data_IF_538854585466
#
_entry.id   IF_538854585466
#
_cell.length_a   1.000
_cell.length_b   1.000
_cell.length_c   1.000
_cell.angle_alpha   90.00
_cell.angle_beta   90.00
_cell.angle_gamma   90.00
#
_symmetry.space_group_name_H-M   'P 1'
#
loop_
_entity.id
_entity.type
_entity.pdbx_description
1 polymer ?
#
# COMPACT_ATOMS: atom_id res chain seq x y z
N UNK A 1 26.74 -0.95 -10.76
CA UNK A 1 26.99 -0.02 -12.02
C UNK A 1 25.83 -0.28 -13.20
N UNK A 2 25.63 -1.55 -13.17
CA UNK A 2 24.95 -1.96 -14.57
C UNK A 2 23.06 -1.64 -13.58
N UNK A 3 23.04 -2.06 -12.68
CA UNK A 3 21.55 -2.37 -11.58
C UNK A 3 21.67 -0.44 -11.29
N UNK A 4 22.40 0.03 -10.58
CA UNK A 4 22.05 1.20 -10.69
C UNK A 4 21.67 2.56 -11.90
N UNK A 5 22.59 2.46 -13.02
CA UNK A 5 22.03 2.88 -14.13
C UNK A 5 20.99 2.17 -14.45
N UNK A 6 19.86 0.75 -14.13
CA UNK A 6 18.87 0.76 -14.40
C UNK A 6 17.70 1.67 -13.86
N UNK A 7 18.00 1.44 -12.49
CA UNK A 7 17.49 1.75 -11.15
C UNK A 7 17.07 3.36 -11.72
N UNK A 8 18.14 3.94 -12.27
CA UNK A 8 17.87 5.70 -12.67
C UNK A 8 17.39 5.85 -13.73
N UNK A 9 17.16 5.17 -14.37
CA UNK A 9 16.24 5.08 -15.83
C UNK A 9 15.01 4.83 -15.34
N UNK A 10 14.22 3.68 -14.46
CA UNK A 10 13.21 3.16 -14.10
C UNK A 10 12.63 4.86 -13.46
N UNK A 11 13.37 5.24 -12.31
CA UNK A 11 13.05 6.57 -12.05
C UNK A 11 12.66 7.61 -12.62
N UNK A 12 13.70 7.73 -13.89
CA UNK A 12 13.34 8.93 -14.76
C UNK A 12 12.17 8.29 -15.83
N UNK A 13 11.64 7.14 -16.15
CA UNK A 13 10.65 6.94 -17.00
C UNK A 13 9.25 6.92 -16.37
N UNK A 14 9.60 6.79 -14.48
CA UNK A 14 8.32 7.17 -13.73
C UNK A 14 7.70 8.71 -13.76
N UNK A 15 8.83 9.11 -13.77
CA UNK A 15 8.74 11.18 -13.74
C UNK A 15 8.59 11.74 -14.83
N UNK A 16 8.96 11.04 -15.63
CA UNK A 16 8.83 11.29 -16.74
C UNK A 16 7.37 11.15 -17.60
N UNK A 17 6.60 9.98 -17.08
CA UNK A 17 5.37 9.25 -17.97
C UNK A 17 4.08 8.95 -17.14
N UNK A 18 4.58 9.41 -15.56
CA UNK A 18 3.50 8.65 -14.08
C UNK A 18 3.27 9.72 -13.84
N UNK A 19 4.18 11.28 -13.71
CA UNK A 19 4.03 11.96 -12.37
C UNK A 19 3.47 13.42 -13.07
N UNK A 20 2.53 13.65 -12.20
CA UNK A 20 1.66 15.26 -12.67
C UNK A 20 1.78 16.40 -12.26
N UNK A 21 2.77 16.91 -13.07
CA UNK A 21 3.07 18.53 -12.40
C UNK A 21 2.24 19.26 -11.74
N UNK A 22 0.81 19.34 -11.93
CA UNK A 22 -0.32 20.26 -11.54
C UNK A 22 -0.35 19.35 -9.81
N UNK A 23 -0.40 18.55 -10.22
CA UNK A 23 -1.51 17.81 -8.84
C UNK A 23 0.01 17.30 -8.29
N UNK A 24 1.19 17.63 -8.36
CA UNK A 24 2.02 16.88 -7.78
C UNK A 24 2.55 15.42 -7.34
N UNK A 25 1.74 14.57 -8.03
CA UNK A 25 1.25 13.16 -7.52
C UNK A 25 1.93 12.20 -8.33
N UNK A 26 1.99 11.12 -8.04
CA UNK A 26 2.93 9.93 -9.03
C UNK A 26 1.27 8.77 -9.57
N UNK A 27 0.88 8.75 -10.52
CA UNK A 27 -0.70 7.62 -10.71
C UNK A 27 0.13 6.08 -11.07
N UNK A 28 -0.62 5.07 -11.28
CA UNK A 28 -0.81 3.79 -10.88
C UNK A 28 0.23 3.30 -12.16
N UNK A 29 -0.22 3.85 -14.10
CA UNK A 29 0.71 3.84 -14.95
C UNK A 29 0.05 5.09 -16.18
N UNK A 30 1.04 4.60 -17.21
CA UNK A 30 0.98 5.49 -17.99
C UNK A 30 -0.49 5.66 -18.86
N UNK A 31 -1.41 4.93 -18.57
CA UNK A 31 -2.82 5.15 -19.08
C UNK A 31 -4.03 5.67 -18.62
N UNK A 32 -3.56 5.88 -17.35
CA UNK A 32 -4.87 6.31 -16.15
C UNK A 32 -4.15 7.09 -15.11
N UNK A 33 -5.15 7.93 -14.77
CA UNK A 33 -4.39 8.70 -13.76
C UNK A 33 -5.16 8.40 -12.42
N UNK A 34 -5.59 7.28 -11.88
CA UNK A 34 -5.70 6.69 -10.98
C UNK A 34 -4.83 6.07 -9.90
N UNK A 35 -4.86 6.23 -8.39
CA UNK A 35 -4.68 5.78 -7.27
C UNK A 35 -4.28 4.20 -7.17
N UNK A 36 -3.44 3.71 -6.60
CA UNK A 36 -3.13 2.00 -6.64
C UNK A 36 -1.75 1.90 -5.34
N UNK A 37 -2.61 1.30 -4.80
CA UNK A 37 -1.11 1.17 -3.70
C UNK A 37 0.28 0.74 -3.41
N UNK A 38 0.11 0.06 -5.02
CA UNK A 38 1.56 -1.14 -5.70
C UNK A 38 2.27 0.64 -5.64
N UNK A 39 2.06 1.74 -5.82
CA UNK A 39 2.72 3.18 -6.09
C UNK A 39 3.91 2.98 -4.70
N UNK A 40 3.42 2.71 -3.84
CA UNK A 40 3.91 2.66 -2.50
C UNK A 40 5.13 1.56 -2.08
N UNK A 41 5.15 0.81 -3.72
CA UNK A 41 6.97 0.04 -4.17
C UNK A 41 7.40 0.53 -4.03
N UNK A 42 7.66 2.03 -4.69
CA UNK A 42 8.56 3.24 -5.50
C UNK A 42 9.28 3.39 -3.92
N UNK A 43 8.86 3.45 -2.62
CA UNK A 43 9.32 3.54 -1.41
C UNK A 43 10.25 2.68 -1.05
N UNK A 44 9.25 1.35 -0.56
CA UNK A 44 9.68 -0.07 -0.02
C UNK A 44 9.26 -0.91 -1.10
N UNK A 45 9.65 -2.12 -1.33
CA UNK A 45 11.00 -2.18 -1.11
C UNK A 45 11.72 -1.85 -2.16
N UNK A 46 11.90 -0.87 -3.08
CA UNK A 46 12.57 -0.75 -4.33
C UNK A 46 13.67 0.82 -3.94
N UNK A 47 12.66 0.86 -3.03
CA UNK A 47 13.52 2.53 -2.49
C UNK A 47 14.00 3.53 -4.03
N UNK A 48 13.17 3.68 -4.58
CA UNK A 48 13.41 4.80 -6.02
C UNK A 48 13.36 6.02 -5.55
N UNK A 49 12.44 6.24 -4.76
CA UNK A 49 11.99 7.66 -3.76
C UNK A 49 12.32 7.51 -2.19
N UNK A 50 12.58 8.42 -1.69
CA UNK A 50 12.88 8.78 -0.01
C UNK A 50 11.20 8.74 0.01
N UNK A 51 10.89 8.53 1.62
CA UNK A 51 9.23 8.76 1.64
C UNK A 51 8.70 9.99 2.50
N UNK A 52 10.00 10.56 2.58
CA UNK A 52 9.58 11.92 2.55
C UNK A 52 9.54 13.67 1.29
N UNK A 53 10.06 12.92 0.54
CA UNK A 53 9.68 13.54 -0.79
C UNK A 53 8.17 13.89 -1.12
N UNK A 54 8.14 15.27 -1.39
CA UNK A 54 6.84 15.95 -1.54
C UNK A 54 6.09 15.16 -2.73
N UNK A 55 6.73 14.32 -3.66
CA UNK A 55 5.76 13.93 -4.18
C UNK A 55 5.42 12.69 -3.58
N UNK A 56 5.83 11.89 -3.17
CA UNK A 56 5.28 10.82 -2.30
C UNK A 56 4.59 10.57 -1.47
N UNK A 57 4.67 12.25 -0.48
CA UNK A 57 3.48 12.68 0.49
C UNK A 57 2.74 13.01 -0.03
N UNK A 58 2.48 13.75 -1.14
CA UNK A 58 1.49 14.23 -1.72
C UNK A 58 0.75 13.09 -2.37
N UNK A 59 1.05 12.07 -2.93
CA UNK A 59 0.57 10.73 -3.69
C UNK A 59 0.02 10.21 -2.29
N UNK A 60 0.52 9.61 -1.27
CA UNK A 60 -0.04 9.13 0.25
C UNK A 60 -0.88 9.61 0.47
N UNK A 61 -1.56 11.16 0.94
CA UNK A 61 -2.41 12.04 0.63
C UNK A 61 -3.37 11.67 0.20
N UNK A 62 -3.13 11.61 -1.24
CA UNK A 62 -4.37 10.83 -2.23
C UNK A 62 -5.02 9.44 -2.33
N UNK A 63 -3.76 8.44 -1.91
CA UNK A 63 -3.96 7.28 -1.93
C UNK A 63 -5.21 7.20 -0.33
N UNK A 64 -4.92 7.95 1.13
CA UNK A 64 -5.36 8.01 1.93
C UNK A 64 -6.81 8.56 1.51
N UNK A 65 -7.25 9.64 0.80
CA UNK A 65 -8.45 9.95 0.41
C UNK A 65 -9.02 9.05 -0.69
N UNK A 66 -8.62 8.38 -1.57
CA UNK A 66 -9.22 7.60 -2.35
C UNK A 66 -9.25 5.88 -1.77
N UNK A 67 -8.14 5.65 -1.19
CA UNK A 67 -8.48 4.16 -1.25
C UNK A 67 -8.36 3.53 0.37
N UNK A 68 -8.47 4.53 1.44
CA UNK A 68 -8.34 3.77 2.49
C UNK A 68 -10.30 3.87 2.73
N UNK A 69 -10.45 2.65 3.60
CA UNK A 69 -11.88 2.38 4.15
C UNK A 69 -12.41 3.21 5.50
N UNK A 70 -13.68 3.08 5.70
CA UNK A 70 -13.97 3.74 7.28
C UNK A 70 -13.28 2.74 8.46
N UNK A 71 -13.10 1.61 7.57
CA UNK A 71 -12.70 0.67 8.81
C UNK A 71 -10.93 0.50 9.26
N UNK A 72 -10.29 1.92 8.48
CA UNK A 72 -8.84 2.06 8.22
C UNK A 72 -8.01 0.91 7.67
N UNK A 73 -8.51 -0.06 6.96
CA UNK A 73 -7.65 -0.84 5.86
C UNK A 73 -7.74 0.06 4.43
N UNK A 74 -7.19 -0.47 3.67
CA UNK A 74 -6.77 0.00 1.99
C UNK A 74 -7.61 -0.77 1.12
N UNK A 75 -8.46 -0.49 0.24
CA UNK A 75 -8.21 -0.92 -1.48
C UNK A 75 -6.88 -1.17 -2.45
N UNK A 76 -7.62 -1.95 -3.08
CA UNK A 76 -5.95 -2.39 -3.59
C UNK A 76 -5.69 -1.15 -4.69
N UNK A 77 -6.25 -0.63 -5.17
CA UNK A 77 -6.67 0.62 -6.58
C UNK A 77 -8.04 0.99 -6.50
N UNK A 78 -8.46 2.21 -7.14
CA UNK A 78 -9.07 2.85 -7.52
C UNK A 78 -9.56 1.61 -9.15
N UNK A 79 -11.61 1.84 -8.17
CA UNK A 79 -12.33 0.87 -9.63
C UNK A 79 -12.15 -0.38 -9.97
N UNK A 80 -11.30 -0.81 -8.62
CA UNK A 80 -10.68 -2.37 -8.36
C UNK A 80 -12.64 -2.79 -8.61
N UNK A 81 -12.94 -3.91 -9.86
CA UNK A 81 -14.17 -4.60 -9.79
C UNK A 81 -13.73 -6.06 -8.84
N UNK A 82 -12.65 -6.60 -8.40
CA UNK A 82 -12.60 -7.78 -8.08
C UNK A 82 -13.23 -7.87 -7.02
N UNK A 83 -14.27 -8.85 -6.78
CA UNK A 83 -15.38 -9.48 -5.47
C UNK A 83 -15.86 -7.95 -5.03
N UNK A 84 -16.74 -7.22 -6.54
CA UNK A 84 -17.12 -5.98 -6.01
C UNK A 84 -16.38 -5.08 -5.55
N UNK A 85 -15.29 -5.11 -5.48
CA UNK A 85 -13.85 -3.81 -5.23
C UNK A 85 -14.02 -3.10 -4.06
N UNK A 86 -14.54 -3.96 -3.03
CA UNK A 86 -15.50 -2.47 -1.51
C UNK A 86 -14.25 -2.86 -0.28
N UNK A 87 -13.33 -4.17 -0.61
CA UNK A 87 -13.14 -5.06 0.76
C UNK A 87 -11.74 -4.68 0.45
N UNK A 88 -11.41 -4.04 2.06
CA UNK A 88 -9.69 -3.51 2.20
C UNK A 88 -8.72 -5.09 2.01
N UNK A 89 -7.90 -4.70 1.54
CA UNK A 89 -6.53 -5.80 1.76
C UNK A 89 -5.74 -5.97 2.55
N UNK A 90 -5.71 -6.64 3.57
CA UNK A 90 -4.26 -7.11 4.54
C UNK A 90 -3.00 -6.52 3.65
N UNK A 91 -2.56 -6.82 2.69
CA UNK A 91 -1.34 -7.01 1.68
C UNK A 91 -1.41 -5.64 1.60
N UNK A 92 -2.48 -4.46 1.00
CA UNK A 92 -2.09 -3.21 0.42
C UNK A 92 -2.28 -2.41 1.81
N UNK A 93 -2.96 -2.49 3.13
CA UNK A 93 -2.82 -1.92 4.52
C UNK A 93 -1.41 -2.16 4.91
N UNK A 94 -0.92 -3.49 4.77
CA UNK A 94 0.67 -3.34 5.08
C UNK A 94 1.53 -2.70 4.17
N UNK A 95 1.43 -2.56 2.97
CA UNK A 95 2.62 -1.65 1.92
C UNK A 95 2.30 -0.02 2.64
N UNK A 96 0.90 0.38 2.79
CA UNK A 96 1.02 1.95 3.61
C UNK A 96 1.48 1.69 5.19
N UNK A 97 1.45 0.45 5.76
CA UNK A 97 2.31 0.64 7.08
C UNK A 97 3.79 0.62 7.30
N UNK A 98 4.41 -0.15 5.63
CA UNK A 98 5.86 -0.02 5.66
C UNK A 98 6.22 1.35 5.68
N UNK A 99 5.33 1.95 4.43
CA UNK A 99 5.70 3.26 4.34
C UNK A 99 5.82 4.04 5.52
N UNK A 100 4.49 4.42 6.34
CA UNK A 100 4.37 4.88 7.74
C UNK A 100 5.38 4.89 8.48
N UNK A 101 6.01 3.31 8.49
CA UNK A 101 7.76 3.35 9.13
C UNK A 101 8.23 3.81 8.73
N UNK A 102 8.62 4.15 7.42
CA UNK A 102 9.86 4.60 6.63
C UNK A 102 9.76 6.46 6.42
N UNK A 103 8.58 6.59 6.92
CA UNK A 103 8.43 7.96 7.03
C UNK A 103 8.38 8.24 8.58
N UNK A 104 8.69 8.05 9.28
CA UNK A 104 8.63 7.78 10.89
C UNK A 104 7.36 8.06 11.62
N UNK A 105 6.17 7.65 10.90
CA UNK A 105 4.53 7.56 11.50
C UNK A 105 4.10 6.68 12.01
N UNK A 106 5.17 5.99 13.48
CA UNK A 106 5.03 4.81 14.00
C UNK A 106 3.52 4.71 14.43
N UNK A 107 2.95 5.92 14.18
CA UNK A 107 1.20 5.77 15.19
C UNK A 107 0.60 5.54 14.12
N UNK A 108 0.31 5.89 12.56
CA UNK A 108 -0.43 5.38 11.61
C UNK A 108 -0.05 3.92 11.14
N UNK A 109 1.56 3.33 11.05
CA UNK A 109 1.86 2.23 11.02
C UNK A 109 1.31 1.10 11.60
N UNK A 110 1.22 1.79 13.29
CA UNK A 110 0.70 0.50 14.05
C UNK A 110 -0.94 0.58 13.47
N UNK A 111 -1.40 1.43 13.29
CA UNK A 111 -3.29 1.17 12.86
C UNK A 111 -2.97 0.80 11.70
N UNK A 112 -2.57 0.40 11.08
CA UNK A 112 -2.33 -0.36 10.23
C UNK A 112 -2.10 -1.59 9.90
N UNK A 113 -1.02 -1.57 11.16
CA UNK A 113 -0.77 -3.19 11.26
C UNK A 113 -1.97 -3.54 12.52
N UNK A 114 -2.23 -3.30 13.05
CA UNK A 114 -3.76 -3.42 13.99
C UNK A 114 -5.03 -4.22 13.39
N UNK A 115 -5.23 -3.10 12.11
CA UNK A 115 -6.59 -3.23 11.51
C UNK A 115 -5.82 -4.88 11.21
N UNK A 116 -4.72 -5.37 10.46
CA UNK A 116 -4.81 -6.50 9.62
C UNK A 116 -4.85 -7.79 10.80
N UNK A 117 -4.31 -7.32 12.43
CA UNK A 117 -4.33 -8.45 13.36
C UNK A 117 -5.52 -9.15 13.64
N UNK A 118 -6.60 -7.61 13.87
CA UNK A 118 -7.85 -7.39 14.76
C UNK A 118 -8.39 -8.12 13.32
N UNK A 119 -8.54 -8.14 12.09
CA UNK A 119 -9.51 -9.05 11.08
C UNK A 119 -8.95 -10.70 10.58
N UNK A 120 -7.77 -10.88 11.13
CA UNK A 120 -7.18 -12.52 11.57
C UNK A 120 -8.58 -12.84 12.14
N UNK A 121 -8.87 -14.93 10.90
CA UNK A 121 -9.12 -15.75 11.82
C UNK A 121 -9.09 -15.90 13.00
N UNK A 122 -10.28 -16.74 13.72
CA UNK A 122 -9.93 -17.47 14.83
C UNK A 122 -8.63 -18.35 15.39
N UNK A 123 -8.00 -18.61 13.69
CA UNK A 123 -7.17 -19.45 13.95
C UNK A 123 -6.05 -18.57 13.44
N UNK A 124 -5.83 -17.34 13.73
CA UNK A 124 -4.77 -16.61 13.46
C UNK A 124 -4.53 -16.19 11.91
N UNK A 125 -5.09 -16.75 10.82
CA UNK A 125 -5.25 -16.73 9.55
C UNK A 125 -5.39 -15.57 9.31
N UNK A 126 -4.38 -15.13 8.14
CA UNK A 126 -4.95 -13.86 7.01
C UNK A 126 -5.71 -14.10 6.12
N UNK A 127 -6.19 -13.12 5.75
CA UNK A 127 -7.15 -13.20 4.54
C UNK A 127 -6.92 -12.43 2.94
N UNK A 128 -6.93 -12.81 1.73
CA UNK A 128 -6.94 -11.85 0.78
C UNK A 128 -7.53 -10.68 0.89
N UNK A 129 -8.89 -10.59 1.13
CA UNK A 129 -9.79 -9.46 1.66
C UNK A 129 -10.24 -9.78 3.30
N UNK A 130 -10.52 -8.19 3.54
CA UNK A 130 -11.27 -8.01 4.91
C UNK A 130 -12.88 -7.82 4.50
N UNK A 131 -13.90 -8.01 5.26
CA UNK A 131 -15.40 -7.80 4.72
C UNK A 131 -15.00 -6.48 5.35
N UNK A 132 -15.25 -5.42 4.76
CA UNK A 132 -15.42 -3.71 4.98
C UNK A 132 -16.26 -3.76 5.84
N UNK A 133 -17.45 -4.23 6.25
CA UNK A 133 -18.80 -4.24 7.20
C UNK A 133 -18.64 -4.89 8.22
N UNK A 134 -17.98 -6.20 8.86
CA UNK A 134 -18.12 -7.01 9.73
C UNK A 134 -16.88 -6.81 10.52
N UNK A 135 -15.84 -6.74 9.45
CA UNK A 135 -14.33 -7.28 9.69
C UNK A 135 -13.68 -8.17 9.80
N UNK A 136 -14.33 -9.28 9.17
CA UNK A 136 -14.15 -10.48 9.63
C UNK A 136 -13.24 -10.88 8.14
N UNK A 137 -12.27 -12.01 8.18
CA UNK A 137 -11.62 -12.83 7.14
C UNK A 137 -12.74 -12.73 5.63
N UNK A 138 -12.72 -12.45 4.55
CA UNK A 138 -12.76 -12.68 3.61
C UNK A 138 -12.16 -13.11 2.34
N UNK A 139 -13.08 -14.19 1.50
CA UNK A 139 -12.14 -14.70 -0.01
C UNK A 139 -11.55 -15.77 0.50
N UNK A 140 -9.93 -15.76 0.05
CA UNK A 140 -8.63 -16.35 0.36
C UNK A 140 -8.26 -16.33 1.84
N UNK A 141 -8.69 -17.56 2.72
CA UNK A 141 -8.16 -17.20 4.04
C UNK A 141 -7.28 -18.27 4.00
N UNK A 142 -5.79 -17.64 4.83
CA UNK A 142 -4.45 -17.81 4.58
C UNK A 142 -3.81 -18.10 3.79
N UNK A 143 -4.04 -17.15 2.91
CA UNK A 143 -2.90 -16.23 2.40
C UNK A 143 -1.11 -16.04 2.41
N UNK A 144 -0.62 -16.58 1.32
CA UNK A 144 1.00 -16.90 2.26
C UNK A 144 1.14 -15.19 1.95
N UNK A 145 1.29 -14.36 1.32
CA UNK A 145 1.90 -13.11 0.92
C UNK A 145 1.22 -12.27 2.09
N UNK A 146 -0.07 -12.05 2.69
CA UNK A 146 -0.37 -11.38 3.42
C UNK A 146 -0.23 -12.04 5.10
N UNK A 147 0.88 -12.99 5.16
CA UNK A 147 1.40 -13.44 6.34
C UNK A 147 2.82 -12.92 5.95
N UNK A 148 3.23 -13.41 4.90
CA UNK A 148 4.25 -12.65 4.45
C UNK A 148 4.52 -11.39 4.53
N UNK A 149 4.15 -10.08 4.61
CA UNK A 149 4.08 -9.34 4.87
C UNK A 149 3.79 -8.88 6.49
N UNK A 150 2.85 -9.32 6.79
CA UNK A 150 2.55 -9.28 8.18
C UNK A 150 4.42 -9.28 9.12
N UNK A 151 4.41 -10.55 8.63
CA UNK A 151 6.33 -10.87 9.74
C UNK A 151 7.23 -10.18 9.38
N UNK A 152 7.57 -9.39 8.08
CA UNK A 152 8.11 -8.13 7.49
C UNK A 152 8.08 -7.23 7.93
N UNK A 153 6.12 -6.53 8.04
CA UNK A 153 6.07 -5.67 8.63
C UNK A 153 6.27 -5.32 10.35
N UNK A 154 5.63 -6.46 11.05
CA UNK A 154 6.01 -6.49 12.20
C UNK A 154 7.52 -6.39 12.80
N UNK A 155 8.52 -7.17 12.29
CA UNK A 155 10.23 -6.58 11.94
C UNK A 155 10.50 -5.49 12.30
N UNK A 156 10.04 -4.39 11.43
CA UNK A 156 9.99 -3.17 10.99
C UNK A 156 9.51 -2.38 12.17
N UNK A 157 8.28 -2.48 12.93
CA UNK A 157 8.07 -1.99 13.70
C UNK A 157 8.37 -2.61 15.09
N UNK A 158 8.92 -3.32 15.71
CA UNK A 158 9.92 -3.66 16.48
C UNK A 158 11.15 -2.93 16.81
#
# INVERSE_FOLDING_TARGET
>A
AKMELEKDNIKKYILDNMYDEESKILYRNTKDKKMDVSIIGSVYPFELFGPKEKKIQNTVEKINMTLRTYTSGYLRFEQDSYMEGRNPWPIATLWMAMYYVKSGEKKKAKECFDFVTNSSSSLALLSEQVDNSSMQPSWVIGLGWSHAMYIITLAELL
#
